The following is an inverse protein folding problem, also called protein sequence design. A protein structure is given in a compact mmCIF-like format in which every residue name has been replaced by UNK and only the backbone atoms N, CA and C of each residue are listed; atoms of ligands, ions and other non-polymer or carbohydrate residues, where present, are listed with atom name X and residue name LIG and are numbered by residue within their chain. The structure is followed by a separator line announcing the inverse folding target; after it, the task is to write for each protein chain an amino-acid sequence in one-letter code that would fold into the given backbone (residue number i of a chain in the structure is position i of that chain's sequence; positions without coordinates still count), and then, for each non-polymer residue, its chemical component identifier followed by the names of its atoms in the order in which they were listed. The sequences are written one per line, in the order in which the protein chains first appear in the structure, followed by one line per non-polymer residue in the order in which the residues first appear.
data_IF_784631704403
#
_entry.id   IF_784631704403
#
_cell.length_a   1.000
_cell.length_b   1.000
_cell.length_c   1.000
_cell.angle_alpha   90.00
_cell.angle_beta   90.00
_cell.angle_gamma   90.00
#
_symmetry.space_group_name_H-M   'P 1'
#
loop_
_entity.id
_entity.type
_entity.pdbx_description
1 polymer ?
#
# COMPACT_ATOMS: atom_id res chain seq x y z
N UNK A 1 50.95 4.16 -54.49
CA UNK A 1 51.56 4.62 -53.82
C UNK A 1 50.86 3.68 -52.45
N UNK A 2 51.95 2.68 -52.29
CA UNK A 2 52.64 2.66 -51.57
C UNK A 2 53.05 3.36 -50.47
N UNK A 3 52.96 2.18 -49.33
CA UNK A 3 53.74 1.72 -48.69
C UNK A 3 53.34 0.28 -47.61
N UNK A 4 53.26 -0.38 -47.25
CA UNK A 4 54.92 -1.49 -46.96
C UNK A 4 54.41 -1.21 -45.17
N UNK A 5 54.74 -2.62 -44.27
CA UNK A 5 55.74 -2.82 -43.42
C UNK A 5 55.22 -2.26 -42.13
N UNK A 6 55.21 -3.24 -41.05
CA UNK A 6 56.00 -4.84 -40.65
C UNK A 6 56.04 -4.28 -39.15
N UNK A 7 56.12 -5.60 -38.56
CA UNK A 7 56.67 -5.83 -37.42
C UNK A 7 56.71 -5.35 -36.07
N UNK A 8 56.34 -6.63 -35.18
CA UNK A 8 57.67 -7.02 -33.98
C UNK A 8 56.97 -7.54 -33.04
N UNK A 9 57.45 -8.59 -32.67
CA UNK A 9 58.17 -9.47 -31.85
C UNK A 9 57.92 -9.63 -30.29
N UNK A 10 57.57 -10.69 -29.81
CA UNK A 10 58.50 -10.70 -28.44
C UNK A 10 57.85 -11.73 -27.69
N UNK A 11 57.30 -13.40 -27.53
CA UNK A 11 57.90 -13.97 -26.73
C UNK A 11 57.73 -13.78 -25.30
N UNK A 12 57.64 -14.91 -24.55
CA UNK A 12 57.38 -15.20 -23.21
C UNK A 12 56.66 -14.57 -22.51
N UNK A 13 55.72 -14.88 -21.25
CA UNK A 13 56.03 -16.15 -20.20
C UNK A 13 54.95 -15.81 -18.99
N UNK A 14 54.02 -16.79 -18.59
CA UNK A 14 54.28 -17.12 -17.32
C UNK A 14 52.72 -18.10 -16.90
N UNK A 15 53.04 -18.94 -16.06
CA UNK A 15 51.52 -20.00 -15.42
C UNK A 15 51.16 -18.63 -14.74
N UNK A 16 49.45 -18.46 -14.41
CA UNK A 16 48.77 -18.86 -13.45
C UNK A 16 47.73 -19.94 -13.57
N UNK A 17 47.93 -20.66 -12.83
CA UNK A 17 46.72 -21.94 -12.14
C UNK A 17 46.03 -20.27 -11.39
N UNK A 18 44.76 -20.63 -11.64
CA UNK A 18 43.91 -19.83 -10.83
C UNK A 18 42.43 -21.29 -10.99
N UNK A 19 42.62 -22.13 -10.13
CA UNK A 19 41.25 -22.86 -9.43
C UNK A 19 40.19 -22.16 -9.78
N UNK A 20 39.47 -23.22 -10.56
CA UNK A 20 37.97 -22.71 -10.70
C UNK A 20 37.27 -22.59 -9.04
N UNK A 21 36.83 -22.02 -8.68
CA UNK A 21 35.93 -22.03 -7.42
C UNK A 21 34.47 -23.00 -7.60
N UNK A 22 35.22 -24.25 -6.53
CA UNK A 22 34.31 -24.51 -6.68
C UNK A 22 33.41 -24.35 -5.82
N UNK A 23 32.06 -24.67 -6.89
CA UNK A 23 31.03 -24.30 -6.51
C UNK A 23 30.60 -25.00 -5.51
N UNK A 24 30.64 -25.17 -4.08
CA UNK A 24 30.13 -26.02 -3.37
C UNK A 24 29.04 -25.40 -3.03
N UNK A 25 27.92 -27.19 -2.65
CA UNK A 25 27.39 -27.57 -1.63
C UNK A 25 26.21 -26.29 -1.31
N UNK A 26 24.69 -26.77 -2.02
CA UNK A 26 23.79 -26.39 -1.46
C UNK A 26 23.51 -26.89 0.01
N UNK A 27 24.25 -26.48 0.95
CA UNK A 27 24.31 -26.61 2.42
C UNK A 27 22.51 -26.78 2.61
N UNK A 28 22.65 -27.86 2.71
CA UNK A 28 20.82 -27.80 3.44
C UNK A 28 21.02 -27.35 4.93
N UNK A 29 20.73 -26.33 5.27
CA UNK A 29 21.04 -25.92 7.05
C UNK A 29 19.76 -26.72 7.57
N UNK A 30 20.55 -27.70 8.30
CA UNK A 30 19.97 -28.47 9.49
C UNK A 30 18.45 -27.47 10.11
N UNK A 31 17.49 -28.14 10.21
CA UNK A 31 15.99 -27.82 10.91
C UNK A 31 15.93 -28.28 12.20
N UNK A 32 17.11 -27.25 13.03
CA UNK A 32 16.92 -26.81 14.17
C UNK A 32 15.43 -26.72 14.94
N UNK A 33 15.49 -26.47 16.16
CA UNK A 33 14.65 -24.97 16.68
C UNK A 33 14.44 -23.93 16.21
N UNK A 34 15.69 -23.96 15.77
CA UNK A 34 16.17 -22.55 15.80
C UNK A 34 15.19 -21.49 14.31
N UNK A 35 15.30 -22.83 13.39
CA UNK A 35 14.69 -22.47 11.77
C UNK A 35 13.85 -22.17 12.21
N UNK A 36 12.32 -23.14 12.79
CA UNK A 36 11.37 -22.35 13.14
C UNK A 36 11.52 -20.99 13.91
N UNK A 37 12.01 -20.82 14.78
CA UNK A 37 11.93 -19.74 15.72
C UNK A 37 12.17 -18.43 14.34
N UNK A 38 13.39 -18.50 13.65
CA UNK A 38 13.69 -17.46 12.31
C UNK A 38 12.68 -17.64 11.18
N UNK A 39 11.81 -18.26 10.90
CA UNK A 39 10.55 -18.33 9.56
C UNK A 39 9.68 -17.62 10.42
N UNK A 40 9.26 -17.88 12.34
CA UNK A 40 8.36 -16.98 12.54
C UNK A 40 8.77 -15.46 12.69
N UNK A 41 9.85 -15.60 13.18
CA UNK A 41 10.27 -13.90 12.98
C UNK A 41 10.34 -13.53 11.88
N UNK A 42 10.74 -13.73 10.76
CA UNK A 42 10.38 -13.41 9.43
C UNK A 42 9.46 -13.46 9.44
N UNK A 43 8.14 -13.62 8.94
CA UNK A 43 6.76 -14.02 8.97
C UNK A 43 6.44 -12.85 9.67
N UNK A 44 6.58 -12.72 11.05
CA UNK A 44 6.15 -11.99 11.74
C UNK A 44 6.29 -10.47 11.10
N UNK A 45 7.52 -10.00 11.13
CA UNK A 45 8.89 -9.11 10.58
C UNK A 45 7.82 -8.66 8.88
N UNK A 46 7.33 -9.58 7.97
CA UNK A 46 7.07 -9.82 7.23
C UNK A 46 5.46 -8.93 7.05
N UNK A 47 4.49 -9.32 8.00
CA UNK A 47 3.21 -8.99 8.12
C UNK A 47 3.29 -7.77 8.78
N UNK A 48 4.19 -7.28 10.02
CA UNK A 48 4.54 -5.98 10.50
C UNK A 48 4.71 -5.19 9.23
N UNK A 49 5.45 -5.33 8.59
CA UNK A 49 5.84 -4.04 7.66
C UNK A 49 4.39 -4.24 6.51
N UNK A 50 3.47 -5.32 6.09
CA UNK A 50 2.73 -5.38 5.34
C UNK A 50 1.11 -4.05 5.68
N UNK A 51 1.33 -4.36 7.12
CA UNK A 51 0.49 -3.68 8.05
C UNK A 51 0.73 -2.32 8.14
N UNK A 52 2.29 -1.94 8.38
CA UNK A 52 2.39 -0.46 8.19
C UNK A 52 2.61 -0.31 7.08
N UNK A 53 2.79 -0.91 5.88
CA UNK A 53 2.62 -0.31 4.15
C UNK A 53 1.28 0.00 4.19
N UNK A 54 0.00 -0.89 4.92
CA UNK A 54 -1.37 -0.76 4.38
C UNK A 54 -1.53 0.48 5.17
N UNK A 55 -1.34 0.93 6.35
CA UNK A 55 -1.52 2.02 6.85
C UNK A 55 -1.35 3.31 6.17
N UNK A 56 0.26 3.23 5.59
CA UNK A 56 0.64 4.48 5.19
C UNK A 56 0.05 4.84 3.83
N UNK A 57 0.23 3.58 3.18
CA UNK A 57 -0.93 3.78 1.50
C UNK A 57 -2.56 4.67 2.26
N UNK A 58 -3.25 4.23 3.63
CA UNK A 58 -4.57 4.70 4.07
C UNK A 58 -4.45 6.10 4.47
N UNK A 59 -3.38 6.27 4.79
CA UNK A 59 -2.65 7.65 5.49
C UNK A 59 -3.08 8.80 4.28
N UNK A 60 -2.29 7.74 3.12
CA UNK A 60 -1.78 8.86 2.15
C UNK A 60 -3.01 8.96 0.86
N UNK A 61 -4.38 8.41 1.51
CA UNK A 61 -5.14 8.39 0.03
C UNK A 61 -6.21 9.49 0.75
N UNK A 62 -6.42 9.71 1.77
CA UNK A 62 -7.87 10.65 2.53
C UNK A 62 -7.83 11.96 2.51
N UNK A 63 -9.23 11.95 1.80
CA UNK A 63 -9.57 13.06 1.37
C UNK A 63 -10.44 14.40 2.23
N UNK A 64 -10.11 15.49 2.07
CA UNK A 64 -10.95 16.27 3.18
C UNK A 64 -12.01 16.74 2.92
N UNK A 65 -12.89 16.52 3.44
CA UNK A 65 -14.57 16.72 3.26
C UNK A 65 -15.03 17.87 3.92
N UNK A 66 -15.05 19.44 4.53
CA UNK A 66 -15.70 20.11 5.29
C UNK A 66 -17.11 20.32 5.13
N UNK A 67 -17.88 19.66 5.93
CA UNK A 67 -19.32 19.84 5.92
C UNK A 67 -19.69 21.03 7.18
N UNK A 68 -21.29 21.48 7.32
CA UNK A 68 -21.70 22.06 8.14
C UNK A 68 -22.71 21.39 8.88
N UNK A 69 -22.61 20.83 9.90
CA UNK A 69 -22.95 20.43 11.03
C UNK A 69 -24.00 21.18 11.96
N UNK A 70 -24.83 21.13 12.15
CA UNK A 70 -25.51 21.06 13.45
C UNK A 70 -24.71 21.00 14.66
N UNK A 71 -24.73 22.67 15.42
CA UNK A 71 -23.50 22.64 16.53
C UNK A 71 -24.52 21.62 18.15
N UNK A 72 -25.75 21.39 18.26
CA UNK A 72 -26.01 20.22 18.89
C UNK A 72 -25.61 18.44 18.69
N UNK A 73 -25.66 18.30 17.45
CA UNK A 73 -24.82 17.19 17.13
C UNK A 73 -23.23 17.24 17.08
N UNK A 74 -22.42 18.36 16.56
CA UNK A 74 -21.12 18.52 17.11
C UNK A 74 -20.98 17.57 18.32
N UNK A 75 -21.69 18.17 19.32
CA UNK A 75 -21.29 18.22 20.96
C UNK A 75 -21.36 16.69 21.14
N UNK A 76 -22.48 16.08 20.72
CA UNK A 76 -22.42 14.56 20.60
C UNK A 76 -21.88 14.18 19.90
N UNK A 77 -21.34 14.46 19.33
CA UNK A 77 -19.90 13.69 18.29
C UNK A 77 -18.71 13.58 18.92
N UNK A 78 -18.49 14.81 19.57
CA UNK A 78 -17.46 14.86 20.30
C UNK A 78 -17.77 13.99 21.61
N UNK A 79 -18.69 13.86 22.73
CA UNK A 79 -19.46 12.87 23.43
C UNK A 79 -19.06 11.51 23.21
N UNK A 80 -19.33 11.47 21.90
CA UNK A 80 -19.62 9.77 21.43
C UNK A 80 -17.54 9.52 21.71
N UNK A 81 -17.23 10.37 21.38
CA UNK A 81 -15.64 9.71 20.72
C UNK A 81 -15.05 10.13 22.08
N UNK A 82 -15.06 10.71 23.25
CA UNK A 82 -14.73 11.23 24.38
C UNK A 82 -15.20 9.40 25.21
N UNK A 83 -15.93 9.20 25.30
CA UNK A 83 -16.69 8.18 25.50
C UNK A 83 -16.63 6.80 25.32
N UNK A 84 -15.75 6.27 24.33
CA UNK A 84 -15.45 5.53 23.95
C UNK A 84 -13.56 5.30 22.95
N UNK A 85 -12.96 4.80 24.07
CA UNK A 85 -11.39 4.46 24.08
C UNK A 85 -10.94 4.40 22.36
N UNK A 86 -9.80 4.55 22.12
CA UNK A 86 -9.37 4.66 20.97
C UNK A 86 -10.61 4.69 19.58
N UNK A 87 -11.07 5.44 19.47
CA UNK A 87 -12.04 5.83 18.26
C UNK A 87 -11.56 7.17 18.47
N UNK A 88 -11.82 7.52 17.25
CA UNK A 88 -11.35 9.03 16.87
C UNK A 88 -12.63 10.12 16.02
N UNK A 89 -12.81 10.95 15.70
CA UNK A 89 -14.09 11.80 14.64
C UNK A 89 -13.84 11.15 13.52
N UNK A 90 -12.79 11.21 12.86
CA UNK A 90 -12.78 11.40 11.32
C UNK A 90 -13.37 9.55 11.44
N UNK A 91 -12.92 8.50 12.03
CA UNK A 91 -13.24 6.84 12.09
C UNK A 91 -14.38 6.72 12.04
N UNK A 92 -15.06 7.73 13.14
CA UNK A 92 -16.97 7.48 13.35
C UNK A 92 -17.24 8.28 12.38
N UNK A 93 -16.73 9.22 11.72
CA UNK A 93 -17.84 9.61 10.41
C UNK A 93 -17.26 8.88 9.38
N UNK A 94 -16.62 8.28 9.43
CA UNK A 94 -15.73 7.31 8.02
C UNK A 94 -17.19 6.11 8.30
N UNK A 95 -17.37 5.17 9.59
CA UNK A 95 -18.01 4.36 9.56
C UNK A 95 -19.56 4.91 9.44
N UNK A 96 -19.92 5.47 9.89
CA UNK A 96 -21.32 6.36 9.60
C UNK A 96 -21.70 6.69 8.67
N UNK A 97 -20.78 7.09 7.39
CA UNK A 97 -20.95 7.28 5.95
C UNK A 97 -20.96 6.33 5.50
N UNK A 98 -20.10 5.27 5.76
CA UNK A 98 -19.98 4.03 4.79
C UNK A 98 -21.58 3.20 5.44
N UNK A 99 -22.01 3.07 6.79
CA UNK A 99 -23.17 2.63 6.69
C UNK A 99 -24.46 3.29 6.19
N UNK A 100 -24.54 4.58 6.07
CA UNK A 100 -25.68 5.48 5.06
C UNK A 100 -25.44 4.84 3.98
N UNK A 101 -23.98 4.72 3.13
CA UNK A 101 -24.34 4.63 1.76
C UNK A 101 -24.95 3.20 1.54
N UNK A 102 -24.47 2.26 2.33
CA UNK A 102 -24.93 1.17 2.49
C UNK A 102 -25.97 0.48 2.27
N UNK A 103 -27.17 1.34 3.55
CA UNK A 103 -28.25 1.59 3.36
C UNK A 103 -28.71 2.03 2.51
N UNK A 104 -28.40 3.18 1.48
CA UNK A 104 -29.07 3.62 0.56
C UNK A 104 -29.15 2.98 -0.52
N UNK A 105 -27.99 2.03 -0.84
CA UNK A 105 -27.47 1.04 -1.47
C UNK A 105 -28.78 -0.40 -1.77
N UNK A 106 -28.94 -0.09 -0.15
CA UNK A 106 -30.00 -1.67 -0.08
C UNK A 106 -31.40 -1.47 -0.48
N UNK A 107 -31.85 0.18 0.12
CA UNK A 107 -32.78 0.87 -0.69
C UNK A 107 -33.49 0.41 -1.73
N UNK A 108 -31.95 0.66 -2.62
CA UNK A 108 -31.98 1.23 -4.17
C UNK A 108 -31.99 -0.07 -5.08
N UNK A 109 -31.63 -1.35 -4.04
CA UNK A 109 -31.73 -2.69 -4.92
C UNK A 109 -30.11 -2.94 -5.59
N UNK A 110 -29.22 -2.06 -6.15
CA UNK A 110 -28.01 -2.02 -6.82
C UNK A 110 -27.14 -0.77 -6.42
N UNK A 111 -25.68 -0.78 -6.40
CA UNK A 111 -24.53 -0.21 -6.14
C UNK A 111 -24.82 0.83 -6.61
N UNK A 112 -24.29 2.53 -6.06
CA UNK A 112 -24.25 3.19 -6.85
C UNK A 112 -23.31 3.48 -7.86
N UNK A 113 -23.42 3.86 -9.27
CA UNK A 113 -22.67 3.79 -10.30
C UNK A 113 -21.66 4.92 -10.45
N UNK A 114 -20.34 4.85 -10.51
CA UNK A 114 -19.41 5.96 -10.98
C UNK A 114 -19.54 7.00 -11.23
N UNK A 115 -19.81 7.86 -11.04
CA UNK A 115 -20.09 9.52 -11.06
C UNK A 115 -19.60 10.19 -12.58
N UNK A 116 -20.05 9.92 -13.61
CA UNK A 116 -19.71 10.33 -14.84
C UNK A 116 -19.08 11.44 -15.36
N UNK A 117 -19.48 12.79 -14.19
CA UNK A 117 -19.26 13.95 -14.49
C UNK A 117 -18.52 14.51 -12.75
N UNK A 118 -17.73 15.40 -12.63
CA UNK A 118 -16.56 15.97 -11.78
C UNK A 118 -18.35 16.90 -11.35
N UNK A 119 -18.82 16.85 -9.68
CA UNK A 119 -19.77 17.73 -9.19
C UNK A 119 -19.31 19.10 -9.03
N UNK A 120 -19.80 20.00 -9.58
CA UNK A 120 -19.52 21.04 -9.31
C UNK A 120 -20.09 21.65 -8.11
N UNK A 121 -18.80 21.86 -7.18
CA UNK A 121 -19.27 22.50 -5.58
C UNK A 121 -20.25 23.72 -5.57
N UNK A 122 -21.40 22.93 -5.01
CA UNK A 122 -22.56 24.18 -3.98
C UNK A 122 -23.59 24.02 -4.87
N UNK A 123 -23.75 23.33 -5.79
CA UNK A 123 -25.60 22.87 -6.61
C UNK A 123 -26.16 21.31 -6.27
N UNK A 124 -26.95 21.12 -5.39
CA UNK A 124 -27.52 19.95 -5.43
C UNK A 124 -27.77 19.38 -7.01
N UNK A 125 -27.07 18.45 -7.79
CA UNK A 125 -27.91 18.06 -8.76
C UNK A 125 -28.99 18.27 -8.95
N UNK A 126 -29.82 18.61 -10.32
CA UNK A 126 -30.64 18.81 -10.62
C UNK A 126 -31.10 17.47 -10.85
N UNK A 127 -32.53 16.90 -10.60
CA UNK A 127 -33.11 15.96 -10.77
C UNK A 127 -33.26 14.83 -11.94
N UNK A 128 -32.20 14.73 -12.39
CA UNK A 128 -32.31 13.81 -13.79
C UNK A 128 -33.51 12.86 -13.66
N UNK A 129 -34.44 13.62 -14.32
CA UNK A 129 -35.79 12.69 -14.30
C UNK A 129 -34.96 11.50 -15.57
N UNK A 130 -35.07 10.05 -15.08
CA UNK A 130 -35.17 8.54 -15.70
C UNK A 130 -36.27 9.02 -16.95
N UNK A 131 -35.49 9.35 -18.95
CA UNK A 131 -36.18 9.41 -19.66
C UNK A 131 -35.32 8.10 -20.24
#
# INVERSE_FOLDING_TARGET
MSKKSSEKKRKASKAHTEEAPNVGGAEQRRLGPSFLADVIATSRRAIETAIEAEKDLDRTRRTRITLNLPEPLVEKFRDAVFWTPGLTMSALAEQALARAIAALEAERGEPFPPRTARLSPGRPPRDREQT
#
